data_IF_202413397874
#
_entry.id   IF_202413397874
#
_cell.length_a   1.000
_cell.length_b   1.000
_cell.length_c   1.000
_cell.angle_alpha   90.00
_cell.angle_beta   90.00
_cell.angle_gamma   90.00
#
_symmetry.space_group_name_H-M   'P 1'
#
loop_
_entity.id
_entity.type
_entity.pdbx_description
1 polymer ?
#
# COMPACT_ATOMS: atom_id res chain seq x y z
N UNK A 1 75.38 16.05 -11.41
CA UNK A 1 73.98 15.72 -12.32
C UNK A 1 73.27 14.66 -11.60
N UNK A 2 73.94 13.86 -10.80
CA UNK A 2 73.15 12.77 -9.82
C UNK A 2 72.26 13.04 -8.71
N UNK A 3 72.93 14.11 -7.89
CA UNK A 3 71.65 14.77 -6.97
C UNK A 3 70.33 14.99 -7.19
N UNK A 4 69.96 15.75 -8.44
CA UNK A 4 68.68 16.22 -8.96
C UNK A 4 67.99 15.28 -9.19
N UNK A 5 68.75 13.82 -9.70
CA UNK A 5 68.13 12.91 -9.98
C UNK A 5 67.12 11.83 -9.07
N UNK A 6 68.06 12.10 -7.19
CA UNK A 6 67.09 11.65 -6.55
C UNK A 6 66.06 12.15 -5.51
N UNK A 7 66.10 13.54 -5.82
CA UNK A 7 65.15 14.78 -5.04
C UNK A 7 63.77 14.31 -6.23
N UNK A 8 63.48 14.09 -7.36
CA UNK A 8 62.92 14.25 -8.61
C UNK A 8 62.24 12.41 -8.36
N UNK A 9 62.72 11.79 -7.89
CA UNK A 9 62.43 9.85 -7.87
C UNK A 9 61.96 9.84 -6.47
N UNK A 10 62.23 11.16 -4.99
CA UNK A 10 61.66 10.94 -4.31
C UNK A 10 60.44 11.83 -4.23
N UNK A 11 60.21 12.61 -4.74
CA UNK A 11 59.51 13.27 -5.15
C UNK A 11 58.02 12.94 -6.42
N UNK A 12 58.60 12.32 -7.06
CA UNK A 12 57.70 11.01 -7.78
C UNK A 12 57.02 9.95 -7.43
N UNK A 13 57.88 8.70 -6.20
CA UNK A 13 57.79 8.12 -5.16
C UNK A 13 56.86 8.58 -4.15
N UNK A 14 56.67 10.04 -3.42
CA UNK A 14 55.71 10.74 -2.57
C UNK A 14 54.30 10.77 -3.28
N UNK A 15 54.60 11.16 -4.36
CA UNK A 15 53.46 11.52 -5.35
C UNK A 15 52.38 10.19 -5.87
N UNK A 16 52.88 9.52 -5.57
CA UNK A 16 52.44 7.84 -6.64
C UNK A 16 52.06 6.70 -5.37
N UNK A 17 52.90 7.30 -3.85
CA UNK A 17 52.42 6.53 -3.04
C UNK A 17 51.00 7.01 -2.04
N UNK A 18 50.35 8.20 -2.46
CA UNK A 18 48.98 8.69 -2.34
C UNK A 18 47.90 8.20 -2.98
N UNK A 19 47.89 7.42 -4.20
CA UNK A 19 46.72 6.77 -4.91
C UNK A 19 46.39 5.29 -4.56
N UNK A 20 46.58 4.91 -3.19
CA UNK A 20 45.93 3.67 -3.16
C UNK A 20 44.81 3.63 -1.60
N UNK A 21 43.75 4.32 -1.65
CA UNK A 21 42.83 4.04 -1.24
C UNK A 21 41.57 4.23 -2.09
N UNK A 22 40.35 3.43 -2.55
CA UNK A 22 39.00 3.97 -3.02
C UNK A 22 38.74 4.84 -1.47
N UNK A 23 38.72 6.00 -2.23
CA UNK A 23 38.06 6.97 -1.29
C UNK A 23 36.50 6.56 -1.58
N UNK A 24 35.61 5.27 -0.80
CA UNK A 24 34.29 5.72 -0.66
C UNK A 24 33.59 6.72 -0.51
N UNK A 25 32.77 7.16 -1.86
CA UNK A 25 32.39 8.50 -1.69
C UNK A 25 31.56 8.53 -0.75
N UNK A 26 31.73 9.46 0.30
CA UNK A 26 31.01 9.67 1.59
C UNK A 26 29.25 9.88 0.73
N UNK A 27 28.23 9.24 1.05
CA UNK A 27 27.21 9.68 0.84
C UNK A 27 26.19 11.05 1.20
N UNK A 28 26.85 11.73 2.08
CA UNK A 28 26.44 12.50 3.19
C UNK A 28 27.43 13.61 3.06
N UNK A 29 26.95 14.89 3.36
CA UNK A 29 27.93 15.82 3.86
C UNK A 29 28.54 16.62 5.51
N UNK A 30 27.38 16.08 5.89
CA UNK A 30 27.45 16.14 7.41
C UNK A 30 26.82 15.00 8.55
N UNK A 31 27.02 15.06 9.38
CA UNK A 31 26.55 14.27 10.28
C UNK A 31 25.94 15.03 12.40
N UNK A 32 25.17 14.85 12.34
CA UNK A 32 24.99 15.04 13.57
C UNK A 32 25.50 13.95 14.94
N UNK A 33 26.44 13.13 14.36
CA UNK A 33 26.58 11.50 15.22
C UNK A 33 25.66 10.80 15.06
N UNK A 34 24.28 10.77 14.86
CA UNK A 34 23.49 9.90 14.62
C UNK A 34 23.00 9.30 13.38
N UNK A 35 22.26 10.98 12.43
CA UNK A 35 22.08 10.48 10.95
C UNK A 35 22.97 11.35 10.69
N UNK A 36 23.33 11.02 8.76
CA UNK A 36 23.64 11.64 7.97
C UNK A 36 23.22 11.96 7.28
N UNK A 37 24.27 13.59 6.71
CA UNK A 37 22.63 14.48 5.83
C UNK A 37 24.00 14.34 4.61
N UNK A 38 22.90 14.93 3.63
CA UNK A 38 23.35 15.51 2.11
C UNK A 38 22.63 16.40 1.86
N UNK A 39 23.23 17.41 1.39
CA UNK A 39 22.66 18.90 1.18
C UNK A 39 22.21 18.79 -0.11
N UNK A 40 20.68 18.89 -0.12
CA UNK A 40 20.15 18.97 -1.68
C UNK A 40 19.96 20.09 -2.43
N UNK A 41 20.18 21.75 -1.46
CA UNK A 41 19.93 22.83 -2.02
C UNK A 41 20.92 23.37 -0.73
N UNK A 42 22.04 24.20 -1.24
CA UNK A 42 22.81 25.11 -0.03
C UNK A 42 21.75 26.73 -0.27
N UNK A 43 21.35 26.99 -1.48
CA UNK A 43 20.50 28.15 -1.52
C UNK A 43 18.70 27.96 -0.92
N UNK A 44 18.15 27.28 -0.44
CA UNK A 44 16.93 26.79 0.02
C UNK A 44 16.85 26.74 1.11
N UNK A 45 18.62 25.82 1.71
CA UNK A 45 19.06 25.73 2.70
C UNK A 45 18.39 24.26 3.21
N UNK A 46 18.14 23.34 2.33
CA UNK A 46 18.20 21.83 1.96
C UNK A 46 18.18 20.68 2.18
N UNK A 47 18.00 19.79 3.22
CA UNK A 47 18.79 18.21 3.09
C UNK A 47 17.76 17.21 3.28
N UNK A 48 18.58 15.82 2.68
CA UNK A 48 18.25 14.67 3.07
C UNK A 48 18.95 13.96 3.70
N UNK A 49 18.18 13.14 5.09
CA UNK A 49 18.48 12.14 5.67
C UNK A 49 18.87 10.71 4.57
N UNK A 50 20.32 10.75 4.95
CA UNK A 50 21.09 9.57 3.91
C UNK A 50 21.18 8.31 5.03
N UNK A 51 22.15 7.25 4.07
CA UNK A 51 23.21 5.83 4.81
C UNK A 51 24.10 6.36 5.02
N UNK A 52 24.86 5.89 6.38
CA UNK A 52 26.20 6.34 6.61
C UNK A 52 27.01 6.24 5.33
N UNK A 53 26.91 4.83 4.39
CA UNK A 53 27.78 4.22 3.56
C UNK A 53 26.85 4.17 2.25
N UNK A 54 27.50 3.83 0.74
CA UNK A 54 26.51 3.74 -0.40
C UNK A 54 25.78 2.36 0.04
N UNK A 55 24.18 2.85 -0.90
CA UNK A 55 23.79 1.26 -0.83
C UNK A 55 22.96 0.95 0.00
N UNK A 56 22.89 1.84 1.17
CA UNK A 56 22.37 1.92 2.56
C UNK A 56 22.77 0.89 3.69
N UNK A 57 24.42 1.03 3.43
CA UNK A 57 25.00 0.43 4.42
C UNK A 57 25.54 1.28 5.81
N UNK A 58 25.69 0.85 6.82
CA UNK A 58 25.75 1.00 8.12
C UNK A 58 27.06 0.36 8.86
N UNK A 59 27.60 0.87 9.47
CA UNK A 59 28.75 0.36 10.33
C UNK A 59 27.64 -0.15 11.52
N UNK A 60 27.12 0.46 12.28
CA UNK A 60 26.34 -0.31 12.90
C UNK A 60 24.50 0.73 12.52
N UNK A 61 23.79 -0.55 12.40
CA UNK A 61 22.70 -0.31 12.22
C UNK A 61 21.79 0.35 13.37
N UNK A 62 21.16 1.21 12.66
CA UNK A 62 20.03 2.10 13.71
C UNK A 62 18.81 1.14 14.19
N UNK A 63 18.55 1.47 15.75
CA UNK A 63 17.94 0.87 16.14
C UNK A 63 17.35 1.41 17.05
N UNK A 64 15.88 1.07 17.87
CA UNK A 64 14.71 1.31 19.07
C UNK A 64 14.31 2.56 17.68
N UNK A 65 13.45 3.70 18.68
CA UNK A 65 12.46 4.79 18.41
C UNK A 65 13.89 5.56 17.80
N UNK A 66 13.19 6.04 16.65
CA UNK A 66 14.16 6.93 15.96
C UNK A 66 13.12 7.98 15.86
N UNK A 67 13.97 9.61 15.97
CA UNK A 67 12.98 10.90 15.84
C UNK A 67 14.21 11.48 14.94
N UNK A 68 13.36 12.03 13.56
CA UNK A 68 14.11 12.57 12.58
C UNK A 68 14.24 14.21 12.63
N UNK A 69 14.84 15.01 12.97
CA UNK A 69 14.80 16.51 13.14
C UNK A 69 14.35 16.98 12.30
N UNK A 70 13.21 18.10 12.44
CA UNK A 70 12.64 19.14 11.55
C UNK A 70 14.60 19.95 10.71
N UNK A 71 15.57 20.02 11.41
CA UNK A 71 16.44 20.52 10.59
C UNK A 71 17.59 20.20 11.23
N UNK A 72 19.06 20.20 10.43
CA UNK A 72 20.53 19.79 11.04
C UNK A 72 21.08 21.10 10.77
N UNK A 73 22.10 21.18 11.44
CA UNK A 73 23.06 22.05 11.53
C UNK A 73 24.40 21.75 11.14
N UNK A 74 24.74 22.78 10.42
CA UNK A 74 26.38 22.75 9.60
C UNK A 74 26.96 23.85 9.33
N UNK A 75 28.13 24.01 9.81
CA UNK A 75 28.73 25.83 9.83
C UNK A 75 27.69 26.76 10.81
N UNK A 76 27.37 26.83 11.30
CA UNK A 76 26.33 27.71 11.72
C UNK A 76 25.35 27.79 11.00
N UNK A 77 24.93 26.88 9.71
CA UNK A 77 23.53 27.23 9.03
C UNK A 77 23.02 25.95 9.16
N UNK A 78 21.81 26.58 9.80
CA UNK A 78 20.37 25.47 9.68
C UNK A 78 20.18 24.96 8.09
N UNK A 79 19.93 24.02 8.14
CA UNK A 79 18.92 22.83 6.91
C UNK A 79 18.33 22.32 7.22
N UNK A 80 16.66 22.85 6.88
CA UNK A 80 15.60 21.73 6.64
C UNK A 80 15.70 20.85 6.41
N UNK A 81 14.92 19.28 7.08
CA UNK A 81 15.17 18.18 6.67
C UNK A 81 14.05 17.65 5.61
N UNK A 82 13.93 18.13 3.93
CA UNK A 82 13.30 17.74 3.43
C UNK A 82 13.19 16.44 2.51
N UNK A 83 13.93 15.78 3.45
CA UNK A 83 13.50 14.14 2.71
C UNK A 83 14.27 12.93 3.14
N UNK A 84 14.34 11.58 2.95
CA UNK A 84 14.55 10.65 3.37
C UNK A 84 15.08 10.09 1.70
N UNK A 85 16.51 10.23 1.51
CA UNK A 85 17.26 9.53 0.72
C UNK A 85 16.95 7.94 0.63
N UNK A 86 17.35 7.64 -0.58
CA UNK A 86 17.41 6.69 -1.37
C UNK A 86 18.09 5.42 -0.63
N UNK A 87 17.24 4.89 0.19
CA UNK A 87 17.95 3.26 1.07
C UNK A 87 18.35 4.11 2.06
N UNK A 88 18.23 5.31 2.77
CA UNK A 88 18.49 5.76 3.86
C UNK A 88 18.37 5.27 5.34
N UNK A 89 17.63 4.20 5.34
CA UNK A 89 17.64 3.30 6.40
C UNK A 89 17.13 1.81 5.93
N UNK A 90 17.80 1.33 4.52
CA UNK A 90 17.72 0.36 4.69
C UNK A 90 18.16 -0.89 5.74
N UNK A 91 17.29 -1.80 5.46
CA UNK A 91 17.77 -3.30 6.70
C UNK A 91 17.94 -2.67 7.83
N UNK A 92 17.75 -1.39 8.48
CA UNK A 92 17.80 -1.08 9.36
C UNK A 92 16.74 -2.18 10.63
N UNK A 93 16.72 -3.11 10.49
CA UNK A 93 15.63 -4.21 11.26
C UNK A 93 15.67 -4.11 12.76
N UNK A 94 16.30 -3.38 13.30
CA UNK A 94 16.10 -3.00 15.05
C UNK A 94 15.04 -1.42 15.02
N UNK A 95 15.46 -0.77 13.91
CA UNK A 95 14.05 0.19 14.38
C UNK A 95 12.71 -0.37 14.12
N UNK A 96 11.90 0.44 15.41
CA UNK A 96 10.74 -0.06 15.93
C UNK A 96 9.81 1.07 15.73
N UNK A 97 10.45 2.44 15.70
CA UNK A 97 9.59 3.50 15.46
C UNK A 97 10.11 4.76 14.83
N UNK A 98 9.70 5.39 13.76
CA UNK A 98 9.73 6.67 13.11
C UNK A 98 9.06 8.09 13.55
N UNK A 99 9.43 8.86 14.00
CA UNK A 99 8.93 10.01 13.44
C UNK A 99 9.28 10.44 12.56
N UNK A 100 8.49 11.28 11.55
CA UNK A 100 9.20 11.99 10.40
C UNK A 100 9.17 13.64 10.45
N UNK A 101 9.48 14.08 10.16
CA UNK A 101 9.51 15.46 10.79
C UNK A 101 8.42 16.34 9.45
N UNK A 102 7.89 17.36 10.18
CA UNK A 102 6.53 18.35 8.93
C UNK A 102 7.29 18.75 8.49
N UNK A 103 7.98 19.20 8.27
CA UNK A 103 9.09 19.45 6.93
C UNK A 103 9.50 18.74 5.44
N UNK A 104 9.13 17.33 5.61
CA UNK A 104 9.07 16.62 5.13
C UNK A 104 8.40 16.29 3.49
N UNK A 105 9.12 16.51 2.54
CA UNK A 105 8.27 16.79 1.06
C UNK A 105 8.63 15.29 0.28
N UNK A 106 9.56 14.45 0.43
CA UNK A 106 10.08 13.23 0.47
C UNK A 106 10.40 11.93 1.40
N UNK A 107 10.34 10.89 0.32
CA UNK A 107 10.58 9.76 0.97
C UNK A 107 10.96 8.74 -0.32
N UNK A 108 12.16 8.89 -0.50
CA UNK A 108 13.05 7.74 -1.82
C UNK A 108 12.40 6.16 -1.95
N UNK A 109 12.99 5.85 -2.85
CA UNK A 109 13.16 4.48 -3.22
C UNK A 109 13.84 3.94 -1.91
N UNK A 110 13.07 2.67 -1.62
CA UNK A 110 14.09 1.46 -0.16
C UNK A 110 14.20 2.34 0.96
N UNK A 111 13.99 3.81 1.30
CA UNK A 111 14.72 4.29 2.46
C UNK A 111 13.95 3.57 3.62
N UNK A 112 13.13 2.69 3.45
CA UNK A 112 13.22 1.69 5.19
C UNK A 112 12.79 0.33 4.66
N UNK A 113 13.02 0.36 3.32
CA UNK A 113 13.19 -1.21 2.93
C UNK A 113 13.88 -2.32 3.97
N UNK A 114 13.41 -3.30 4.93
CA UNK A 114 13.31 -4.43 5.05
C UNK A 114 13.81 -3.75 7.15
N UNK A 115 13.10 -2.75 7.32
CA UNK A 115 12.67 -2.11 8.89
C UNK A 115 12.25 -3.51 9.16
N UNK A 116 12.53 -4.50 9.60
CA UNK A 116 12.08 -5.88 10.16
C UNK A 116 10.99 -5.18 11.72
N UNK A 117 11.76 -4.42 12.55
CA UNK A 117 10.69 -4.22 13.32
C UNK A 117 9.48 -2.96 14.02
N UNK A 118 9.88 -2.16 12.35
CA UNK A 118 9.00 -1.07 12.29
C UNK A 118 7.51 -1.56 12.42
N UNK A 119 6.44 -0.64 13.67
CA UNK A 119 5.50 -1.17 13.58
C UNK A 119 4.33 -0.59 13.11
N UNK A 120 4.64 0.88 13.35
CA UNK A 120 3.77 1.89 12.12
C UNK A 120 4.69 2.96 11.77
N UNK A 121 4.21 3.75 10.99
CA UNK A 121 4.78 4.78 10.26
C UNK A 121 3.31 6.18 10.02
N UNK A 122 3.66 7.30 10.40
CA UNK A 122 3.01 7.83 9.97
C UNK A 122 3.48 8.96 9.29
N UNK A 123 2.53 9.36 8.22
CA UNK A 123 3.56 10.25 6.72
C UNK A 123 3.06 11.89 6.75
N UNK A 124 3.69 12.47 6.88
CA UNK A 124 3.31 14.00 7.15
C UNK A 124 2.75 14.64 6.10
N UNK A 125 1.98 15.72 6.28
CA UNK A 125 1.49 16.74 5.46
C UNK A 125 1.75 17.02 3.94
N UNK A 126 3.25 17.52 3.77
CA UNK A 126 3.46 17.83 2.93
C UNK A 126 4.63 17.12 2.17
N UNK A 127 4.47 15.44 2.19
CA UNK A 127 5.20 14.37 1.25
C UNK A 127 4.02 14.77 0.08
N UNK A 128 5.26 14.73 -0.99
CA UNK A 128 4.78 14.71 -2.22
C UNK A 128 5.51 13.70 -2.95
N UNK A 129 5.70 12.57 -2.67
CA UNK A 129 6.58 11.79 -3.21
C UNK A 129 6.90 10.83 -2.24
N UNK A 130 7.08 9.16 -2.43
CA UNK A 130 6.85 8.08 -1.73
C UNK A 130 7.57 7.32 -3.18
N UNK A 131 8.76 6.70 -2.34
CA UNK A 131 9.45 6.07 -3.36
C UNK A 131 8.96 4.73 -3.78
N UNK A 132 9.81 4.06 -5.03
CA UNK A 132 9.00 2.42 -4.92
C UNK A 132 9.70 1.24 -3.51
N UNK A 133 9.32 0.72 -2.90
CA UNK A 133 9.99 0.05 -2.25
C UNK A 133 9.80 0.51 -0.98
N UNK A 134 9.51 1.79 -0.44
CA UNK A 134 10.01 2.74 0.43
C UNK A 134 9.54 1.48 2.26
N UNK A 135 8.74 1.02 2.18
CA UNK A 135 8.27 0.67 3.20
C UNK A 135 8.03 -1.05 3.31
N UNK A 136 8.63 -1.63 1.88
CA UNK A 136 8.55 -2.71 1.40
C UNK A 136 9.02 -4.01 2.31
N UNK A 137 8.66 -4.93 2.65
CA UNK A 137 9.48 -6.10 3.71
C UNK A 137 9.50 -5.41 5.55
N UNK A 138 9.34 -4.26 5.34
CA UNK A 138 8.59 -4.42 6.89
C UNK A 138 8.21 -5.18 7.96
N UNK A 139 8.44 -6.27 8.06
CA UNK A 139 7.49 -7.52 8.51
C UNK A 139 6.84 -7.37 9.90
N UNK A 140 7.08 -6.70 10.81
CA UNK A 140 6.38 -5.96 11.74
C UNK A 140 5.16 -4.83 11.79
N UNK A 141 5.15 -4.36 10.15
CA UNK A 141 4.56 -2.57 9.83
C UNK A 141 2.81 -2.84 9.78
N UNK A 142 2.13 -2.83 10.83
CA UNK A 142 1.12 -3.41 10.36
C UNK A 142 0.05 -2.12 10.33
N UNK A 143 0.69 -0.44 10.31
CA UNK A 143 -0.28 0.52 9.19
C UNK A 143 0.88 1.38 8.90
N UNK A 144 0.44 1.74 7.91
CA UNK A 144 0.74 3.54 7.83
C UNK A 144 -0.40 4.23 7.52
N UNK A 145 -0.09 5.00 8.48
CA UNK A 145 -1.29 6.07 8.43
C UNK A 145 -0.43 7.30 7.61
N UNK A 146 -1.45 8.61 7.33
CA UNK A 146 -1.37 9.80 6.66
C UNK A 146 -2.07 10.51 7.67
N UNK A 147 -1.31 12.15 7.52
CA UNK A 147 -2.11 13.18 8.03
C UNK A 147 -2.97 13.75 7.15
N UNK A 148 -3.89 14.69 7.55
CA UNK A 148 -5.18 14.18 6.99
C UNK A 148 -5.04 15.41 5.51
N UNK A 149 -4.64 16.64 6.09
CA UNK A 149 -4.11 17.58 5.31
C UNK A 149 -2.94 16.95 3.79
N UNK A 150 -2.65 16.21 3.95
CA UNK A 150 -1.98 15.85 2.35
C UNK A 150 -2.76 15.51 1.57
N UNK A 151 -1.47 16.28 0.81
CA UNK A 151 -2.42 16.75 -0.67
C UNK A 151 -2.73 15.57 -1.95
N UNK A 152 -1.61 14.38 -1.46
CA UNK A 152 -1.13 12.63 -2.61
C UNK A 152 -1.55 12.22 -2.02
N UNK A 153 -1.47 11.59 -0.53
CA UNK A 153 -2.01 10.25 -0.21
C UNK A 153 -2.80 10.78 0.99
N UNK A 154 -3.58 9.45 1.53
CA UNK A 154 -4.30 9.01 2.59
C UNK A 154 -4.01 7.72 2.94
N UNK A 155 -4.85 7.55 4.47
CA UNK A 155 -4.59 6.09 4.47
C UNK A 155 -6.18 5.76 4.70
N UNK A 156 -6.30 4.50 5.22
CA UNK A 156 -7.92 3.86 5.11
C UNK A 156 -6.98 2.37 5.47
N UNK A 157 -7.88 1.89 7.02
CA UNK A 157 -7.24 0.90 7.71
C UNK A 157 -6.04 0.65 7.61
N UNK A 158 -4.80 1.30 7.97
CA UNK A 158 -3.43 1.62 7.70
C UNK A 158 -2.69 1.22 6.59
N UNK A 159 -3.29 1.10 5.30
CA UNK A 159 -3.53 1.07 4.05
C UNK A 159 -3.09 2.30 3.32
N UNK A 160 -2.11 2.25 2.97
CA UNK A 160 -1.51 3.43 1.50
C UNK A 160 -1.97 3.75 0.44
N UNK A 161 -2.91 4.95 0.17
CA UNK A 161 -3.53 4.72 -1.09
C UNK A 161 -3.07 6.45 -1.74
N UNK A 162 -3.63 6.93 -2.74
CA UNK A 162 -3.66 8.11 -3.14
C UNK A 162 -4.38 8.92 -2.70
N UNK A 163 -4.62 10.14 -2.95
CA UNK A 163 -5.34 11.12 -2.05
C UNK A 163 -6.96 10.55 -1.97
N UNK A 164 -7.67 10.20 -3.38
CA UNK A 164 -8.95 10.17 -4.14
C UNK A 164 -9.20 8.42 -4.05
N UNK A 165 -7.91 7.89 -2.94
CA UNK A 165 -8.51 6.30 -2.72
C UNK A 165 -8.47 5.78 -4.31
N UNK A 166 -8.28 5.96 -5.46
CA UNK A 166 -8.48 5.28 -6.49
C UNK A 166 -6.92 4.25 -6.88
N UNK A 167 -6.21 4.07 -5.77
CA UNK A 167 -5.04 3.10 -6.43
C UNK A 167 -4.93 2.83 -4.82
N UNK A 168 -4.32 1.75 -4.48
CA UNK A 168 -4.09 1.18 -3.45
C UNK A 168 -2.18 1.44 -3.64
N UNK A 169 -1.85 2.01 -3.57
CA UNK A 169 0.11 2.00 -2.93
C UNK A 169 0.85 1.12 -2.52
N UNK A 170 0.25 0.90 -1.45
CA UNK A 170 0.89 -0.35 0.01
C UNK A 170 0.31 -0.42 0.87
N UNK A 171 -0.11 -2.26 1.30
CA UNK A 171 -0.64 -2.23 2.36
C UNK A 171 0.62 -2.58 3.35
N UNK A 172 0.98 -2.49 4.72
CA UNK A 172 1.85 -2.76 5.43
C UNK A 172 2.08 -4.33 5.30
N UNK A 173 3.42 -5.22 5.31
CA UNK A 173 3.32 -6.49 5.52
C UNK A 173 2.83 -7.39 6.22
N UNK A 174 2.72 -6.36 7.56
CA UNK A 174 2.19 -7.05 9.21
C UNK A 174 1.01 -6.69 9.50
N UNK A 175 0.32 -6.02 8.31
CA UNK A 175 -1.60 -6.46 8.22
C UNK A 175 -1.43 -7.65 8.52
N UNK A 176 -2.94 -7.44 9.42
CA UNK A 176 -3.27 -8.95 10.17
C UNK A 176 -4.94 -9.07 9.50
N UNK A 177 -5.17 -10.41 8.97
CA UNK A 177 -6.80 -10.48 8.94
C UNK A 177 -7.39 -10.19 7.58
N UNK A 178 -8.65 -9.68 7.63
CA UNK A 178 -9.15 -9.07 6.51
C UNK A 178 -9.25 -7.51 5.69
N UNK A 179 -8.58 -7.94 4.07
CA UNK A 179 -8.28 -6.38 3.07
C UNK A 179 -9.49 -6.04 2.50
N UNK A 180 -10.03 -5.29 3.04
CA UNK A 180 -11.90 -5.23 2.14
C UNK A 180 -11.00 -3.45 1.10
N UNK A 181 -10.69 -3.78 -0.12
CA UNK A 181 -10.36 -2.91 -1.12
C UNK A 181 -11.51 -1.84 -1.40
N UNK A 182 -11.39 -0.64 -0.81
CA UNK A 182 -12.79 0.24 -1.32
C UNK A 182 -13.03 0.43 -3.03
N UNK A 183 -14.84 0.42 -3.02
CA UNK A 183 -15.31 0.71 -4.36
C UNK A 183 -14.45 1.79 -5.19
N UNK A 184 -13.49 3.01 -4.47
CA UNK A 184 -13.65 3.69 -5.37
C UNK A 184 -11.92 3.35 -6.17
N UNK A 185 -11.70 2.20 -5.95
CA UNK A 185 -9.80 1.88 -6.55
C UNK A 185 -10.27 0.74 -7.70
N UNK A 186 -9.14 1.77 -8.60
CA UNK A 186 -9.35 1.06 -9.89
C UNK A 186 -8.01 0.55 -10.21
N UNK A 187 -7.27 1.05 -9.70
CA UNK A 187 -6.07 0.11 -9.53
C UNK A 187 -5.07 -0.32 -8.49
N UNK A 188 -4.51 -1.38 -8.22
CA UNK A 188 -3.71 -1.88 -7.30
C UNK A 188 -1.96 -2.10 -8.01
N UNK A 189 -1.33 -1.29 -7.23
CA UNK A 189 -0.08 -1.18 -7.87
C UNK A 189 0.87 -2.63 -7.25
N UNK A 190 1.92 -2.75 -8.27
CA UNK A 190 2.75 -3.47 -8.51
C UNK A 190 3.57 -3.28 -6.69
N UNK A 191 3.50 -4.74 -6.42
CA UNK A 191 3.76 -4.99 -4.77
C UNK A 191 2.90 -4.37 -3.78
N UNK A 192 1.71 -4.05 -4.32
CA UNK A 192 0.78 -3.12 -2.91
C UNK A 192 0.53 -3.90 -1.74
N UNK A 193 0.53 -5.75 -1.91
CA UNK A 193 -0.03 -5.99 -0.65
C UNK A 193 1.45 -7.20 -0.52
N UNK A 194 2.74 -6.90 -1.14
CA UNK A 194 3.91 -8.04 -1.08
C UNK A 194 4.35 -8.56 0.08
N UNK A 195 4.09 -9.78 0.65
CA UNK A 195 5.00 -10.17 1.73
C UNK A 195 3.54 -9.86 3.17
N UNK A 196 2.66 -9.48 2.39
CA UNK A 196 1.43 -9.35 3.45
C UNK A 196 1.22 -11.30 3.84
N UNK A 197 1.86 -11.12 4.92
CA UNK A 197 1.92 -12.52 5.33
C UNK A 197 1.02 -12.93 6.84
N UNK A 198 0.47 -11.62 6.89
CA UNK A 198 -0.84 -11.96 7.99
C UNK A 198 -2.38 -11.82 7.23
N UNK A 199 -2.29 -11.96 6.08
CA UNK A 199 -3.98 -11.43 5.35
C UNK A 199 -3.98 -12.90 5.49
N UNK A 200 -5.45 -13.04 5.56
CA UNK A 200 -6.42 -14.23 5.55
C UNK A 200 -7.70 -14.19 4.51
N UNK A 201 -8.00 -12.93 4.03
CA UNK A 201 -9.18 -12.99 3.35
C UNK A 201 -9.24 -11.80 2.84
N UNK A 202 -9.62 -11.55 1.54
CA UNK A 202 -9.87 -9.84 1.10
C UNK A 202 -10.39 -9.97 -0.20
N UNK A 203 -10.88 -8.96 -0.44
CA UNK A 203 -12.00 -8.43 -1.82
C UNK A 203 -11.66 -7.55 -2.44
N UNK A 204 -11.54 -8.16 -3.98
CA UNK A 204 -11.07 -6.65 -4.71
C UNK A 204 -12.99 -6.64 -5.54
N UNK A 205 -13.06 -5.46 -5.42
CA UNK A 205 -13.96 -4.76 -6.32
C UNK A 205 -14.45 -4.61 -7.49
N UNK A 206 -15.80 -4.31 -8.24
CA UNK A 206 -15.90 -4.38 -9.42
C UNK A 206 -15.31 -3.36 -10.31
N UNK A 207 -14.78 -2.69 -9.86
CA UNK A 207 -14.37 -1.13 -10.24
C UNK A 207 -12.83 -1.27 -10.80
N UNK A 208 -12.18 -2.69 -10.35
CA UNK A 208 -10.59 -2.43 -10.27
C UNK A 208 -10.27 -2.96 -11.71
N UNK A 209 -9.34 -2.42 -12.76
CA UNK A 209 -9.26 -2.34 -13.77
C UNK A 209 -7.54 -2.73 -14.12
N UNK A 210 -6.60 -2.39 -13.63
CA UNK A 210 -5.72 -3.10 -13.20
C UNK A 210 -5.02 -3.92 -11.92
N UNK A 211 -3.79 -4.66 -11.95
CA UNK A 211 -3.28 -5.13 -10.84
C UNK A 211 -1.55 -5.43 -11.34
N UNK A 212 -0.79 -4.92 -10.63
CA UNK A 212 0.71 -4.66 -11.24
C UNK A 212 1.27 -5.72 -10.62
N UNK A 213 2.47 -6.03 -11.33
CA UNK A 213 3.54 -7.53 -11.46
C UNK A 213 3.39 -7.77 -9.35
N UNK A 214 3.40 -8.92 -8.98
CA UNK A 214 3.87 -9.35 -7.82
C UNK A 214 3.25 -8.65 -6.61
N UNK A 215 1.75 -8.14 -7.28
CA UNK A 215 0.63 -7.27 -6.62
C UNK A 215 0.71 -8.48 -4.76
N UNK A 216 0.29 -9.56 -5.20
CA UNK A 216 -0.06 -10.10 -3.76
C UNK A 216 0.63 -11.31 -3.71
N UNK A 217 1.96 -11.00 -3.95
CA UNK A 217 3.12 -12.25 -4.20
C UNK A 217 3.61 -12.57 -2.87
N UNK A 218 3.84 -13.65 -2.28
CA UNK A 218 4.28 -14.21 -0.66
C UNK A 218 3.26 -13.94 0.30
N UNK A 219 1.64 -13.73 -0.28
CA UNK A 219 0.48 -13.58 0.86
C UNK A 219 0.30 -14.42 1.14
N UNK A 220 1.35 -16.00 1.92
CA UNK A 220 1.29 -17.01 2.26
C UNK A 220 -0.15 -17.19 3.09
N UNK A 221 -0.67 -16.59 3.97
CA UNK A 221 -1.79 -16.60 4.77
C UNK A 221 -3.08 -16.75 4.24
N UNK A 222 -3.41 -16.24 3.09
CA UNK A 222 -4.26 -15.58 2.48
C UNK A 222 -5.11 -17.10 1.94
N UNK A 223 -6.45 -16.80 2.49
CA UNK A 223 -7.58 -18.14 2.28
C UNK A 223 -8.77 -17.77 1.42
N UNK A 224 -8.87 -16.73 1.50
CA UNK A 224 -10.44 -16.36 0.59
C UNK A 224 -9.60 -15.15 -0.15
N UNK A 225 -10.49 -15.01 -1.40
CA UNK A 225 -10.52 -13.92 -2.17
C UNK A 225 -11.72 -14.16 -2.91
N UNK A 226 -12.62 -12.46 -2.80
CA UNK A 226 -13.80 -12.46 -2.91
C UNK A 226 -13.71 -11.48 -4.16
N UNK A 227 -13.41 -11.85 -5.40
CA UNK A 227 -13.28 -10.94 -6.98
C UNK A 227 -14.86 -10.64 -7.42
N UNK A 228 -14.90 -9.54 -7.25
CA UNK A 228 -16.41 -8.65 -8.10
C UNK A 228 -16.10 -8.62 -9.47
N UNK A 229 -15.45 -9.00 -10.13
CA UNK A 229 -15.04 -8.76 -11.86
C UNK A 229 -15.78 -9.54 -12.33
N UNK A 230 -16.96 -9.07 -13.32
CA UNK A 230 -17.55 -10.58 -14.20
C UNK A 230 -16.16 -11.22 -15.31
N UNK A 231 -15.91 -10.21 -15.60
CA UNK A 231 -14.59 -10.89 -16.77
C UNK A 231 -13.19 -10.86 -15.89
N UNK A 232 -12.71 -11.73 -15.72
CA UNK A 232 -11.29 -11.71 -15.10
C UNK A 232 -9.92 -10.55 -16.15
N UNK A 233 -9.53 -9.75 -14.95
CA UNK A 233 -8.48 -9.51 -15.65
C UNK A 233 -7.17 -10.44 -16.59
N UNK A 234 -7.12 -9.46 -18.13
CA UNK A 234 -5.94 -10.68 -18.40
C UNK A 234 -4.93 -9.78 -19.07
N UNK A 235 -3.78 -9.90 -19.69
CA UNK A 235 -3.16 -8.74 -20.48
C UNK A 235 -2.53 -7.94 -19.84
N UNK A 236 -2.22 -7.14 -20.56
CA UNK A 236 -1.89 -5.49 -19.74
C UNK A 236 -2.75 -5.16 -18.74
N UNK A 237 -3.57 -5.51 -18.67
CA UNK A 237 -4.14 -5.27 -17.23
C UNK A 237 -4.11 -5.95 -15.90
N UNK A 238 -2.78 -6.93 -16.44
CA UNK A 238 -2.72 -8.08 -14.99
C UNK A 238 -1.01 -8.35 -14.95
N UNK A 239 -0.72 -7.93 -14.75
CA UNK A 239 0.60 -7.98 -14.15
C UNK A 239 1.40 -9.24 -14.08
N UNK A 240 2.70 -9.81 -13.99
CA UNK A 240 3.09 -11.16 -14.02
C UNK A 240 3.05 -11.27 -13.12
N UNK A 241 3.08 -12.79 -12.17
CA UNK A 241 3.56 -13.39 -10.56
C UNK A 241 2.70 -12.49 -9.86
N UNK A 242 1.54 -11.86 -10.27
CA UNK A 242 0.75 -11.66 -9.25
C UNK A 242 0.04 -11.68 -8.01
N UNK A 243 -0.02 -13.72 -7.79
CA UNK A 243 -0.57 -14.47 -6.83
C UNK A 243 0.85 -15.58 -6.90
N UNK A 244 1.81 -15.50 -7.17
CA UNK A 244 2.87 -16.36 -6.53
C UNK A 244 2.76 -16.33 -5.20
N UNK A 245 3.74 -17.18 -4.94
CA UNK A 245 3.80 -18.09 -3.45
C UNK A 245 2.33 -17.26 -2.42
N UNK A 246 1.16 -17.40 -2.75
CA UNK A 246 0.03 -17.04 -2.69
C UNK A 246 -0.41 -18.10 -1.46
N UNK A 247 -1.06 -18.46 -0.59
CA UNK A 247 -1.63 -19.69 0.42
C UNK A 247 -0.39 -20.67 0.14
N UNK A 248 0.58 -20.74 -0.06
CA UNK A 248 1.86 -21.75 -0.01
C UNK A 248 2.29 -21.58 2.10
N UNK A 249 1.81 -21.65 2.91
CA UNK A 249 2.16 -21.42 4.34
C UNK A 249 1.96 -22.22 4.93
N UNK A 250 1.29 -23.58 4.36
CA UNK A 250 0.62 -25.06 4.81
C UNK A 250 0.69 -26.01 3.99
N UNK A 251 1.42 -26.96 4.52
CA UNK A 251 0.90 -28.81 3.67
C UNK A 251 -0.61 -28.30 3.21
N UNK A 252 -1.16 -28.10 1.88
CA UNK A 252 -2.49 -28.01 1.92
C UNK A 252 -3.14 -26.36 1.69
N UNK A 253 -2.53 -25.70 1.97
CA UNK A 253 -3.61 -24.23 1.58
C UNK A 253 -3.45 -24.01 0.09
N UNK A 254 -5.02 -24.30 -0.06
CA UNK A 254 -5.54 -23.61 -1.16
C UNK A 254 -6.73 -22.73 -0.67
N UNK A 255 -6.02 -21.33 -1.38
CA UNK A 255 -7.12 -20.25 -1.28
C UNK A 255 -8.01 -20.55 -2.44
N UNK A 256 -9.64 -20.22 -1.72
CA UNK A 256 -10.55 -20.30 -2.35
C UNK A 256 -10.50 -18.98 -3.02
N UNK A 257 -11.02 -18.95 -4.01
CA UNK A 257 -11.62 -17.82 -4.70
C UNK A 257 -12.56 -17.77 -5.62
N UNK A 258 -13.60 -16.72 -5.04
CA UNK A 258 -14.91 -16.40 -4.77
C UNK A 258 -15.05 -15.76 -6.11
N UNK A 259 -16.08 -15.65 -7.36
CA UNK A 259 -16.15 -14.90 -8.46
C UNK A 259 -17.53 -14.76 -8.35
N UNK A 260 -18.20 -14.06 -9.02
CA UNK A 260 -19.72 -13.98 -9.60
C UNK A 260 -19.91 -15.40 -10.63
N UNK A 261 -20.94 -15.48 -9.91
CA UNK A 261 -22.29 -16.79 -10.95
C UNK A 261 -22.00 -16.15 -12.62
N UNK A 262 -21.45 -17.24 -13.03
CA UNK A 262 -21.16 -17.21 -14.87
C UNK A 262 -20.03 -16.98 -14.98
N UNK A 263 -19.07 -16.74 -14.37
CA UNK A 263 -17.64 -16.07 -14.38
C UNK A 263 -16.44 -17.09 -14.69
N UNK A 264 -16.74 -18.26 -13.65
CA UNK A 264 -15.82 -19.57 -13.32
C UNK A 264 -14.65 -20.53 -14.69
N UNK A 265 -15.42 -20.12 -15.77
CA UNK A 265 -14.89 -20.98 -16.78
C UNK A 265 -14.22 -19.87 -17.57
N UNK A 266 -14.28 -18.59 -17.59
CA UNK A 266 -13.19 -17.54 -18.02
C UNK A 266 -12.17 -17.71 -16.99
N UNK A 267 -12.32 -17.45 -15.66
CA UNK A 267 -11.17 -17.16 -14.26
C UNK A 267 -10.37 -18.72 -14.43
N UNK A 268 -11.32 -19.96 -15.54
CA UNK A 268 -10.19 -20.86 -14.77
C UNK A 268 -9.21 -20.84 -16.23
N UNK A 269 -9.57 -20.34 -17.42
CA UNK A 269 -8.85 -20.27 -18.44
C UNK A 269 -7.88 -19.39 -18.55
N UNK A 270 -8.31 -18.07 -17.72
CA UNK A 270 -7.07 -17.01 -17.30
C UNK A 270 -5.88 -16.86 -16.67
N UNK A 271 -4.69 -16.48 -17.19
CA UNK A 271 -3.59 -17.36 -17.11
C UNK A 271 -2.79 -17.02 -15.61
N UNK A 272 -2.95 -15.72 -14.75
CA UNK A 272 -2.97 -15.31 -13.60
C UNK A 272 -4.09 -16.01 -12.62
N UNK A 273 -5.08 -16.45 -12.92
CA UNK A 273 -6.49 -17.11 -12.28
C UNK A 273 -6.22 -18.63 -12.32
N UNK A 274 -6.17 -19.18 -13.14
CA UNK A 274 -5.94 -20.85 -13.02
C UNK A 274 -5.20 -21.13 -12.15
N UNK A 275 -4.24 -20.04 -11.04
CA UNK A 275 -3.73 -20.49 -10.12
C UNK A 275 -4.14 -21.57 -9.26
N UNK A 276 -5.71 -20.69 -9.10
CA UNK A 276 -6.31 -21.10 -7.69
C UNK A 276 -7.46 -21.68 -8.58
N UNK A 277 -7.14 -23.32 -9.48
CA UNK A 277 -7.53 -24.30 -10.41
C UNK A 277 -7.43 -25.68 -8.87
N UNK A 278 -8.55 -25.79 -8.48
CA UNK A 278 -9.32 -26.35 -8.67
C UNK A 278 -10.40 -25.57 -8.07
N UNK A 279 -10.05 -24.57 -6.71
CA UNK A 279 -10.60 -23.94 -5.96
C UNK A 279 -11.43 -22.39 -6.25
N UNK A 280 -11.98 -22.40 -7.58
CA UNK A 280 -12.69 -21.36 -8.25
C UNK A 280 -14.35 -21.48 -7.72
N UNK A 281 -14.99 -20.62 -7.21
CA UNK A 281 -16.23 -21.12 -6.63
C UNK A 281 -17.16 -19.88 -7.27
N UNK A 282 -18.35 -19.46 -7.44
CA UNK A 282 -19.35 -19.25 -7.90
C UNK A 282 -20.11 -18.49 -6.87
N UNK A 283 -20.27 -17.46 -6.44
CA UNK A 283 -20.71 -16.51 -5.19
C UNK A 283 -22.15 -16.05 -6.20
N UNK A 284 -23.22 -16.11 -5.64
CA UNK A 284 -24.59 -15.13 -6.07
C UNK A 284 -24.25 -13.93 -5.49
N UNK A 285 -23.99 -13.73 -4.77
CA UNK A 285 -23.46 -12.19 -4.13
C UNK A 285 -22.56 -11.35 -4.80
N UNK A 286 -21.92 -11.94 -5.22
CA UNK A 286 -20.61 -11.05 -6.28
C UNK A 286 -20.61 -10.89 -7.42
N UNK A 287 -20.61 -9.37 -7.91
CA UNK A 287 -20.73 -9.07 -9.69
C UNK A 287 -21.98 -7.70 -9.29
N UNK A 288 -22.89 -8.28 -8.08
CA UNK A 288 -23.74 -7.33 -8.18
C UNK A 288 -23.36 -5.65 -7.45
N UNK A 289 -23.12 -4.64 -8.73
CA UNK A 289 -22.46 -3.55 -7.98
C UNK A 289 -23.45 -2.78 -7.08
N UNK A 290 -22.64 -2.80 -5.88
CA UNK A 290 -23.00 -1.65 -4.60
C UNK A 290 -22.92 -0.14 -5.22
N UNK A 291 -24.37 -0.05 -5.94
CA UNK A 291 -24.36 1.66 -6.14
C UNK A 291 -24.11 2.07 -4.83
N UNK A 292 -23.35 2.44 -4.42
CA UNK A 292 -22.88 4.05 -3.70
C UNK A 292 -22.62 4.99 -4.44
N UNK A 293 -23.97 5.65 -4.57
CA UNK A 293 -24.67 6.88 -5.41
C UNK A 293 -24.85 7.91 -4.32
N UNK A 294 -24.71 9.02 -4.70
CA UNK A 294 -25.12 10.26 -3.94
C UNK A 294 -25.71 10.13 -2.16
N UNK A 295 -24.94 9.31 -1.47
CA UNK A 295 -25.49 9.81 0.02
C UNK A 295 -25.96 8.27 0.51
N UNK A 296 -26.25 7.11 -0.59
CA UNK A 296 -27.17 6.55 -0.13
C UNK A 296 -26.17 4.80 -0.35
N UNK A 297 -26.08 3.70 0.52
CA UNK A 297 -25.32 2.85 0.53
C UNK A 297 -26.11 1.38 0.79
N UNK A 298 -26.26 0.32 0.11
CA UNK A 298 -26.99 -0.70 0.56
C UNK A 298 -26.82 -1.65 1.01
N UNK A 299 -26.59 -2.69 1.66
CA UNK A 299 -25.95 -4.06 1.66
C UNK A 299 -26.66 -4.99 2.00
N UNK A 300 -25.97 -6.12 2.47
CA UNK A 300 -26.43 -7.14 2.88
C UNK A 300 -26.15 -7.84 4.13
N UNK A 301 -26.40 -7.99 5.59
CA UNK A 301 -25.59 -8.59 6.61
C UNK A 301 -26.65 -9.22 7.59
N UNK A 302 -26.36 -10.33 7.86
CA UNK A 302 -27.01 -11.57 8.40
C UNK A 302 -28.32 -11.82 8.22
N UNK A 303 -28.83 -12.10 7.10
CA UNK A 303 -30.40 -12.06 6.82
C UNK A 303 -31.07 -10.37 6.88
N UNK A 304 -30.71 -9.59 6.41
CA UNK A 304 -31.27 -8.54 6.62
C UNK A 304 -30.23 -7.38 5.35
N UNK A 305 -31.11 -6.65 4.93
CA UNK A 305 -31.21 -5.58 3.82
C UNK A 305 -30.72 -4.63 4.81
N UNK A 306 -29.22 -3.87 4.74
CA UNK A 306 -29.22 -2.80 5.35
C UNK A 306 -29.05 -1.38 4.40
N UNK A 307 -29.62 -0.47 4.93
CA UNK A 307 -29.74 0.70 3.90
C UNK A 307 -29.20 1.96 4.81
N UNK A 308 -28.34 2.76 4.31
CA UNK A 308 -27.97 3.82 4.71
C UNK A 308 -27.88 4.87 4.22
N UNK A 309 -28.98 5.96 4.37
CA UNK A 309 -28.34 7.53 4.31
C UNK A 309 -28.12 8.45 4.79
N UNK A 310 -27.05 8.99 4.08
CA UNK A 310 -25.86 10.23 4.60
C UNK A 310 -26.25 11.91 4.09
N UNK A 311 -27.04 11.92 3.01
CA UNK A 311 -27.42 13.24 2.73
C UNK A 311 -29.05 13.81 2.52
N UNK A 312 -29.77 12.96 1.45
CA UNK A 312 -30.89 13.52 1.45
C UNK A 312 -31.89 12.02 1.78
N UNK A 313 -33.19 12.89 2.08
CA UNK A 313 -34.00 11.72 1.95
C UNK A 313 -34.49 10.74 0.43
N UNK A 314 -34.83 9.55 1.01
CA UNK A 314 -35.28 9.10 -0.38
C UNK A 314 -35.90 7.76 -0.55
N UNK A 315 -37.18 7.58 -1.77
CA UNK A 315 -37.53 6.68 -1.74
C UNK A 315 -37.53 5.32 -2.20
N UNK A 316 -37.20 4.53 -0.93
CA UNK A 316 -36.92 3.33 -1.12
C UNK A 316 -37.98 2.23 -1.71
N UNK A 317 -37.58 1.10 -2.74
CA UNK A 317 -38.36 0.39 -3.20
C UNK A 317 -37.74 -1.23 -3.26
N UNK A 318 -37.99 -2.23 -2.23
CA UNK A 318 -37.20 -3.76 -2.52
C UNK A 318 -38.01 -4.40 -3.18
N UNK A 319 -37.61 -5.46 -4.34
CA UNK A 319 -38.04 -6.29 -4.96
C UNK A 319 -37.82 -7.50 -4.86
N UNK A 320 -38.32 -8.57 -4.98
CA UNK A 320 -37.36 -9.65 -5.40
C UNK A 320 -36.97 -10.25 -6.55
N UNK A 321 -36.74 -11.67 -6.99
CA UNK A 321 -36.38 -11.70 -8.15
C UNK A 321 -37.48 -11.90 -9.06
N UNK A 322 -38.56 -12.00 -8.46
CA UNK A 322 -39.97 -12.42 -9.46
C UNK A 322 -40.63 -11.20 -9.70
N UNK A 323 -40.13 -9.71 -9.40
CA UNK A 323 -40.10 -8.64 -9.32
C UNK A 323 -41.51 -8.08 -8.41
N UNK A 324 -41.81 -8.73 -7.50
CA UNK A 324 -42.92 -8.11 -6.36
C UNK A 324 -42.34 -7.72 -5.92
N UNK A 325 -42.80 -6.73 -5.34
CA UNK A 325 -42.54 -5.83 -4.15
C UNK A 325 -42.43 -5.89 -2.86
N UNK A 326 -41.50 -5.78 -1.96
CA UNK A 326 -41.32 -6.64 -0.45
C UNK A 326 -41.66 -5.63 0.15
N UNK A 327 -41.14 -4.26 -0.16
CA UNK A 327 -40.22 -3.57 0.82
C UNK A 327 -40.76 -1.99 0.35
N UNK A 328 -41.51 -1.07 0.60
CA UNK A 328 -41.41 0.43 0.56
C UNK A 328 -41.31 1.61 2.09
N UNK A 329 -40.68 2.56 1.65
CA UNK A 329 -40.71 3.50 2.52
C UNK A 329 -40.19 4.80 1.90
N UNK A 330 -40.21 5.98 2.27
CA UNK A 330 -39.36 7.22 2.42
C UNK A 330 -38.33 6.78 3.54
N UNK A 331 -37.47 6.75 3.34
CA UNK A 331 -35.88 6.96 4.44
C UNK A 331 -35.54 8.58 4.28
N UNK A 332 -35.72 9.06 5.69
CA UNK A 332 -35.22 10.37 5.69
C UNK A 332 -33.60 10.34 5.15
N UNK A 333 -33.28 12.09 5.75
CA UNK A 333 -31.77 12.05 5.44
C UNK A 333 -30.63 11.37 6.47
N UNK A 334 -29.83 10.73 6.36
CA UNK A 334 -28.51 10.48 7.36
C UNK A 334 -29.49 9.44 8.62
N UNK A 335 -30.14 8.59 7.51
CA UNK A 335 -30.97 7.24 8.25
C UNK A 335 -30.43 5.79 7.95
N UNK A 336 -30.53 4.91 8.66
CA UNK A 336 -29.96 3.42 8.57
C UNK A 336 -31.31 2.56 8.97
N UNK A 337 -31.74 2.53 7.97
CA UNK A 337 -32.85 1.18 7.62
C UNK A 337 -32.04 -0.35 7.75
N UNK A 338 -32.48 -1.47 8.55
CA UNK A 338 -32.01 -2.63 8.53
C UNK A 338 -33.64 -2.91 8.11
N UNK A 339 -33.38 -4.50 7.21
CA UNK A 339 -34.73 -4.85 6.70
C UNK A 339 -34.31 -6.69 6.85
N UNK A 340 -35.13 -7.03 7.79
CA UNK A 340 -35.13 -8.93 7.72
C UNK A 340 -35.95 -8.81 6.61
N UNK A 341 -35.19 -10.12 5.91
CA UNK A 341 -35.87 -10.59 4.63
C UNK A 341 -35.42 -11.95 4.28
N UNK A 342 -35.88 -13.04 3.67
CA UNK A 342 -35.73 -14.53 3.13
C UNK A 342 -34.55 -14.40 2.52
N UNK A 343 -33.69 -15.02 2.48
CA UNK A 343 -32.62 -15.42 1.52
C UNK A 343 -33.05 -15.27 0.05
N UNK A 344 -31.87 -14.62 -0.66
CA UNK A 344 -32.59 -14.85 -1.85
C UNK A 344 -31.49 -13.30 -2.40
N UNK A 345 -32.07 -12.92 -3.78
CA UNK A 345 -31.80 -11.98 -4.46
C UNK A 345 -33.01 -10.87 -4.35
N UNK A 346 -32.86 -9.55 -4.11
CA UNK A 346 -33.36 -8.62 -4.30
C UNK A 346 -32.87 -7.28 -5.14
N UNK A 347 -33.98 -6.40 -5.91
CA UNK A 347 -33.84 -5.31 -6.40
C UNK A 347 -34.34 -4.09 -5.30
N UNK A 348 -33.57 -3.24 -4.34
CA UNK A 348 -33.60 -2.06 -3.87
C UNK A 348 -33.36 -1.05 -4.92
N UNK A 349 -34.64 -0.36 -5.39
CA UNK A 349 -34.57 0.79 -6.16
C UNK A 349 -34.67 2.12 -5.03
N UNK A 350 -33.64 3.68 -5.18
CA UNK A 350 -33.78 4.50 -4.32
C UNK A 350 -33.71 5.74 -5.54
N UNK A 351 -34.85 6.45 -5.52
CA UNK A 351 -35.23 6.88 -6.43
C UNK A 351 -34.88 6.97 -8.19
N UNK A 352 -34.25 7.20 -8.96
CA UNK A 352 -34.32 6.69 -10.04
C UNK A 352 -32.76 5.59 -10.44
N UNK A 353 -32.55 5.05 -9.49
CA UNK A 353 -31.43 4.04 -9.53
C UNK A 353 -31.84 3.02 -9.23
N UNK A 354 -31.23 1.90 -9.64
CA UNK A 354 -31.89 0.54 -8.79
C UNK A 354 -30.27 -0.58 -8.49
N UNK A 355 -29.63 -1.23 -7.24
CA UNK A 355 -29.21 -2.02 -6.99
C UNK A 355 -29.51 -3.79 -6.47
N UNK A 356 -28.49 -4.89 -7.02
CA UNK A 356 -28.88 -5.80 -6.77
C UNK A 356 -28.51 -5.91 -4.94
N UNK A 357 -29.33 -6.89 -4.30
CA UNK A 357 -28.48 -7.25 -2.94
C UNK A 357 -29.15 -9.04 -2.68
N UNK A 358 -28.06 -9.55 -2.73
CA UNK A 358 -27.96 -10.78 -2.11
C UNK A 358 -27.99 -11.49 -0.95
N UNK A 359 -29.09 -11.51 -0.19
CA UNK A 359 -29.12 -11.98 1.09
C UNK A 359 -28.86 -13.52 1.76
N UNK A 360 -27.86 -13.80 2.76
CA UNK A 360 -28.11 -15.13 3.67
C UNK A 360 -28.51 -15.33 4.35
#
# INVERSE_FOLDING_TARGET
MKKNFLLALACLLLASVQMNVKAQVKPYDFTDGKLFYKITSKEAKEVYVVSEKPRGVYTVKLKGALTIPESATHEGTAYAVTGIGKQAFYMCEGLTAVTLPSTLKAISDKSFLGCHGLTSIKIPSLVEKIGKWAFMSCAQLERIDVEENNKKYCSKDGVLFNKDVSIVIQCPSGKKGDCNIPESVTKISAQAFYGCVGLTAMRIPHNVVYIGNDAFYGCVKLRTIKCELKEPLTGEAMGTEVFEQVCTGDIGGSCKLYVPVGSKKAYEEAAQWKKFVPNIVEDSTLGIGVVSSSGISVRSESGKILIVTKGNAANIHIYNVAGTLVYSCIVPAATNISLPVQSGVYVVKAGNKQVKVGVK
#
